data_IF_528269764842
#
_entry.id   IF_528269764842
#
_cell.length_a   1.000
_cell.length_b   1.000
_cell.length_c   1.000
_cell.angle_alpha   90.00
_cell.angle_beta   90.00
_cell.angle_gamma   90.00
#
_symmetry.space_group_name_H-M   'P 1'
#
loop_
_entity.id
_entity.type
_entity.pdbx_description
1 polymer ?
#
# COMPACT_ATOMS: atom_id res chain seq x y z
N UNK A 1 23.05 18.28 6.72
CA UNK A 1 21.78 17.66 6.40
C UNK A 1 22.70 17.35 4.54
N UNK A 2 21.58 18.23 3.57
CA UNK A 2 22.00 18.13 2.64
C UNK A 2 23.48 18.29 1.37
N UNK A 3 24.36 18.54 2.15
CA UNK A 3 25.57 18.51 1.99
C UNK A 3 26.41 17.49 2.06
N UNK A 4 25.92 16.75 3.18
CA UNK A 4 26.55 15.35 3.21
C UNK A 4 25.76 14.52 2.40
N UNK A 5 24.37 14.24 2.39
CA UNK A 5 23.39 13.58 1.39
C UNK A 5 23.91 13.69 -0.36
N UNK A 6 24.51 15.32 -1.08
CA UNK A 6 25.15 15.33 -2.00
C UNK A 6 26.45 14.59 -1.97
N UNK A 7 27.34 14.79 -0.72
CA UNK A 7 28.45 14.12 -0.33
C UNK A 7 28.31 12.53 -0.95
N UNK A 8 27.46 11.93 -0.57
CA UNK A 8 27.39 10.10 -0.84
C UNK A 8 26.21 10.16 -1.87
N UNK A 9 25.36 10.92 -2.34
CA UNK A 9 24.86 10.81 -3.21
C UNK A 9 25.23 9.57 -4.58
N UNK A 10 26.73 9.64 -5.00
CA UNK A 10 27.05 8.41 -5.22
C UNK A 10 26.67 6.78 -5.06
N UNK A 11 26.36 6.73 -3.96
CA UNK A 11 25.77 5.39 -3.07
C UNK A 11 24.76 4.90 -3.68
N UNK A 12 23.61 5.72 -4.53
CA UNK A 12 22.53 5.54 -5.31
C UNK A 12 22.07 4.97 -7.26
N UNK A 13 24.19 5.17 -6.97
CA UNK A 13 24.34 4.63 -8.66
C UNK A 13 23.53 3.16 -8.77
N UNK A 14 22.94 2.89 -9.84
CA UNK A 14 22.22 1.99 -9.95
C UNK A 14 20.66 1.31 -9.17
N UNK A 15 20.61 2.42 -8.32
CA UNK A 15 19.22 1.98 -7.63
C UNK A 15 18.17 2.78 -8.05
N UNK A 16 17.12 2.10 -7.97
CA UNK A 16 16.01 3.14 -8.41
C UNK A 16 15.78 4.50 -7.70
N UNK A 17 16.33 4.98 -6.43
CA UNK A 17 16.40 5.69 -5.68
C UNK A 17 17.24 7.16 -6.27
N UNK A 18 18.45 6.78 -7.14
CA UNK A 18 18.58 7.43 -7.99
C UNK A 18 18.15 7.82 -9.49
N UNK A 19 17.53 7.02 -9.66
CA UNK A 19 16.92 7.32 -10.67
C UNK A 19 15.64 8.53 -10.55
N UNK A 20 14.81 7.82 -9.92
CA UNK A 20 13.64 8.78 -9.31
C UNK A 20 14.33 10.08 -8.64
N UNK A 21 15.33 10.42 -7.92
CA UNK A 21 15.56 11.85 -7.42
C UNK A 21 16.52 12.74 -8.99
N UNK A 22 17.05 11.67 -9.46
CA UNK A 22 17.61 12.67 -10.55
C UNK A 22 16.41 13.06 -11.52
N UNK A 23 15.11 12.28 -11.45
CA UNK A 23 14.28 12.89 -12.51
C UNK A 23 13.49 13.78 -11.68
N UNK A 24 12.81 13.67 -10.63
CA UNK A 24 12.43 14.79 -10.26
C UNK A 24 13.24 15.92 -9.78
N UNK A 25 14.45 16.13 -9.09
CA UNK A 25 15.36 17.38 -9.50
C UNK A 25 15.47 18.06 -10.77
N UNK A 26 15.34 17.06 -11.94
CA UNK A 26 15.36 17.73 -13.28
C UNK A 26 13.66 17.96 -13.74
N UNK A 27 12.68 17.25 -14.22
CA UNK A 27 11.29 17.26 -14.12
C UNK A 27 10.27 18.75 -13.04
N UNK A 28 10.69 18.29 -12.18
CA UNK A 28 9.55 19.33 -10.90
C UNK A 28 10.44 20.15 -10.59
N UNK A 29 12.06 19.64 -10.36
CA UNK A 29 12.47 21.52 -9.77
C UNK A 29 13.60 22.04 -10.73
N UNK A 30 13.42 21.76 -12.31
CA UNK A 30 14.34 22.11 -13.16
C UNK A 30 15.67 22.52 -13.06
N UNK A 31 16.31 21.06 -12.32
CA UNK A 31 18.02 21.18 -12.14
C UNK A 31 18.36 20.00 -13.39
N UNK A 32 18.89 20.95 -13.89
CA UNK A 32 19.85 20.51 -15.05
C UNK A 32 21.53 19.70 -14.67
N UNK A 33 21.88 20.45 -13.67
CA UNK A 33 23.27 19.75 -13.14
C UNK A 33 23.26 18.52 -12.21
N UNK A 34 24.21 17.56 -12.51
CA UNK A 34 24.20 16.78 -11.39
C UNK A 34 24.57 17.19 -10.30
N UNK A 35 23.74 15.98 -9.63
CA UNK A 35 24.12 16.39 -8.15
C UNK A 35 25.48 15.55 -7.72
N UNK A 36 26.26 16.44 -7.29
CA UNK A 36 27.84 16.21 -6.42
C UNK A 36 27.66 16.86 -4.95
N UNK A 37 28.84 16.48 -5.12
CA UNK A 37 29.04 17.89 -3.43
C UNK A 37 29.51 19.11 -4.20
N UNK A 38 29.88 19.35 -5.28
CA UNK A 38 30.61 20.80 -5.66
C UNK A 38 29.47 21.21 -5.86
N UNK A 39 28.47 20.47 -6.42
CA UNK A 39 26.69 21.56 -7.18
C UNK A 39 25.78 21.22 -6.38
N UNK A 40 26.21 21.05 -4.88
CA UNK A 40 24.99 21.01 -3.70
C UNK A 40 24.40 22.02 -3.51
N UNK A 41 25.47 23.34 -3.06
CA UNK A 41 24.92 24.14 -2.75
C UNK A 41 23.74 24.80 -3.90
N UNK A 42 24.24 25.14 -5.16
CA UNK A 42 23.26 25.79 -5.87
C UNK A 42 22.26 24.97 -6.13
N UNK A 43 22.15 24.05 -6.21
CA UNK A 43 20.94 22.76 -6.07
C UNK A 43 20.15 23.24 -5.37
N UNK A 44 20.53 23.06 -4.03
CA UNK A 44 19.81 23.55 -2.46
C UNK A 44 19.40 24.73 -2.90
N UNK A 45 20.03 25.98 -3.29
CA UNK A 45 19.51 27.35 -3.64
C UNK A 45 18.25 27.83 -4.78
N UNK A 46 18.50 26.40 -5.55
CA UNK A 46 17.09 26.47 -6.05
C UNK A 46 16.17 25.83 -6.16
N UNK A 47 16.28 24.99 -5.32
CA UNK A 47 14.93 24.04 -4.85
C UNK A 47 14.10 24.90 -3.56
N UNK A 48 15.19 25.72 -3.26
CA UNK A 48 14.92 26.74 -2.02
C UNK A 48 14.06 27.84 -2.55
N UNK A 49 14.65 28.31 -3.33
CA UNK A 49 13.61 29.35 -4.20
C UNK A 49 12.53 29.24 -5.02
N UNK A 50 12.50 27.47 -5.46
CA UNK A 50 11.26 26.93 -6.26
C UNK A 50 10.38 26.39 -5.22
N UNK A 51 10.46 25.58 -3.80
CA UNK A 51 9.68 26.08 -2.82
C UNK A 51 9.34 27.10 -2.14
N UNK A 52 9.77 28.81 -2.80
CA UNK A 52 8.81 29.36 -1.71
C UNK A 52 8.13 30.25 -2.61
N UNK A 53 8.16 29.42 -4.05
CA UNK A 53 6.87 30.51 -5.15
C UNK A 53 6.02 29.93 -5.16
N UNK A 54 4.61 31.01 -5.65
CA UNK A 54 3.57 30.16 -5.37
C UNK A 54 3.12 29.05 -6.38
N UNK A 55 3.91 28.72 -7.48
CA UNK A 55 3.80 27.47 -8.31
C UNK A 55 4.27 26.42 -7.15
N UNK A 56 4.61 26.57 -6.48
CA UNK A 56 5.16 25.01 -5.95
C UNK A 56 4.81 24.58 -4.20
N UNK A 57 2.96 25.43 -3.83
CA UNK A 57 1.98 24.71 -2.98
C UNK A 57 1.79 23.42 -3.82
N UNK A 58 1.47 22.70 -2.48
CA UNK A 58 0.82 21.09 -2.86
C UNK A 58 -0.61 21.06 -3.90
N UNK A 59 -0.94 22.07 -3.74
CA UNK A 59 -2.31 21.56 -4.87
C UNK A 59 -2.05 22.65 -6.12
N UNK A 60 -1.17 23.20 -6.19
CA UNK A 60 -0.14 23.61 -7.87
C UNK A 60 0.57 22.29 -8.05
N UNK A 61 1.04 21.45 -7.23
CA UNK A 61 1.83 20.34 -7.87
C UNK A 61 1.07 19.08 -8.48
N UNK A 62 0.23 19.41 -6.97
CA UNK A 62 -1.42 17.94 -7.68
C UNK A 62 -1.37 18.53 -9.02
N UNK A 63 -2.10 19.35 -9.56
CA UNK A 63 -2.23 19.99 -10.45
C UNK A 63 -0.92 19.74 -11.65
N UNK A 64 -0.74 19.80 -11.69
CA UNK A 64 0.89 20.25 -12.71
C UNK A 64 1.43 18.20 -12.61
N UNK A 65 1.14 17.26 -11.71
CA UNK A 65 1.69 16.20 -11.65
C UNK A 65 0.36 15.49 -11.96
N UNK A 66 -0.83 16.05 -12.76
CA UNK A 66 -1.74 15.72 -13.29
C UNK A 66 -2.41 14.30 -12.65
N UNK A 67 -2.48 14.44 -11.48
CA UNK A 67 -3.16 13.32 -10.37
C UNK A 67 -4.82 13.60 -10.44
N UNK A 68 -5.40 12.41 -10.50
CA UNK A 68 -6.91 11.94 -11.18
C UNK A 68 -7.09 11.70 -9.64
N UNK A 69 -6.57 11.22 -8.56
CA UNK A 69 -6.54 10.62 -7.37
C UNK A 69 -5.43 10.07 -6.72
N UNK A 70 -5.38 10.71 -5.42
CA UNK A 70 -4.53 10.28 -4.62
C UNK A 70 -5.19 9.22 -3.24
N UNK A 71 -5.02 8.60 -3.04
CA UNK A 71 -5.20 8.10 -1.74
C UNK A 71 -4.01 7.91 -0.82
N UNK A 72 -4.54 8.53 0.66
CA UNK A 72 -4.21 8.46 1.52
C UNK A 72 -4.02 7.19 2.62
N UNK A 73 -3.21 6.38 3.17
CA UNK A 73 -3.89 5.56 4.23
C UNK A 73 -3.60 5.89 6.01
N UNK A 74 -4.51 5.44 5.80
CA UNK A 74 -5.08 6.36 7.73
C UNK A 74 -5.70 5.13 8.90
N UNK A 75 -5.48 5.81 10.37
CA UNK A 75 -5.83 4.62 11.15
C UNK A 75 -6.79 4.47 11.24
N UNK A 76 -7.43 3.57 11.57
CA UNK A 76 -9.42 3.50 11.77
C UNK A 76 -9.57 4.49 12.70
N UNK A 77 -8.59 4.62 13.47
CA UNK A 77 -8.90 5.66 14.66
C UNK A 77 -8.66 7.60 14.20
N UNK A 78 -8.40 7.60 13.04
CA UNK A 78 -8.65 9.18 12.55
C UNK A 78 -9.65 9.55 12.21
N UNK A 79 -9.58 10.82 12.91
CA UNK A 79 -10.93 11.90 12.47
C UNK A 79 -11.34 12.43 11.30
N UNK A 80 -10.10 11.92 10.20
CA UNK A 80 -10.53 12.30 8.58
C UNK A 80 -11.20 13.84 8.85
N UNK A 81 -10.35 14.41 9.49
CA UNK A 81 -10.46 16.53 9.28
C UNK A 81 -9.96 17.13 7.81
N UNK A 82 -8.93 16.41 8.31
CA UNK A 82 -8.15 16.74 7.11
C UNK A 82 -8.63 16.68 5.75
N UNK A 83 -9.39 15.59 5.28
CA UNK A 83 -10.21 14.49 4.64
C UNK A 83 -11.23 16.05 4.13
N UNK A 84 -12.43 16.03 4.97
CA UNK A 84 -13.76 17.21 5.02
C UNK A 84 -12.78 18.06 4.85
N UNK A 85 -11.51 19.08 5.09
CA UNK A 85 -11.90 20.16 4.98
C UNK A 85 -11.15 20.21 3.42
N UNK A 86 -10.51 18.94 2.75
CA UNK A 86 -10.27 19.38 1.48
C UNK A 86 -11.64 19.08 0.62
N UNK A 87 -12.42 18.41 1.09
CA UNK A 87 -13.72 18.32 0.20
C UNK A 87 -14.44 19.52 -0.03
N UNK A 88 -14.58 19.91 1.21
CA UNK A 88 -14.83 21.84 1.61
C UNK A 88 -14.32 22.55 1.15
N UNK A 89 -13.35 22.72 1.23
CA UNK A 89 -12.60 23.82 0.33
C UNK A 89 -12.78 24.61 -0.90
N UNK A 90 -13.29 23.82 -1.59
CA UNK A 90 -13.79 23.95 -3.77
C UNK A 90 -13.08 23.82 -4.25
N UNK A 91 -11.79 23.29 -3.73
CA UNK A 91 -10.57 22.95 -4.81
C UNK A 91 -11.33 21.36 -5.04
N UNK A 92 -10.68 21.19 -6.71
CA UNK A 92 -11.52 20.39 -7.46
C UNK A 92 -10.20 18.61 -7.08
N UNK A 93 -9.43 19.11 -6.51
CA UNK A 93 -8.63 17.68 -6.61
C UNK A 93 -9.04 16.85 -5.18
N UNK A 94 -8.87 15.51 -5.85
CA UNK A 94 -9.90 14.20 -5.52
C UNK A 94 -8.52 13.84 -4.19
N UNK A 95 -8.94 13.79 -3.05
CA UNK A 95 -8.07 12.84 -2.09
C UNK A 95 -8.96 12.25 -1.07
N UNK A 96 -8.50 11.06 -0.94
CA UNK A 96 -9.42 10.21 -0.47
C UNK A 96 -8.85 9.21 0.77
N UNK A 97 -9.25 8.75 1.83
CA UNK A 97 -8.53 7.94 2.59
C UNK A 97 -9.05 6.60 2.29
N UNK A 98 -7.73 5.86 2.86
CA UNK A 98 -7.25 3.78 2.82
C UNK A 98 -7.75 3.60 4.71
N UNK A 99 -8.84 2.74 4.43
CA UNK A 99 -8.97 2.51 6.10
C UNK A 99 -7.86 1.52 6.33
N UNK A 100 -7.06 1.25 7.59
CA UNK A 100 -5.94 0.80 8.05
C UNK A 100 -5.95 0.79 9.13
N UNK A 101 -6.52 -0.67 9.86
CA UNK A 101 -6.73 -1.12 11.62
C UNK A 101 -5.54 -1.48 11.88
N UNK A 102 -4.33 -1.80 11.66
CA UNK A 102 -3.30 -2.32 11.87
C UNK A 102 -3.01 -1.76 13.59
N UNK A 103 -3.12 -0.90 13.87
CA UNK A 103 -2.51 -0.83 15.00
C UNK A 103 -3.92 -1.01 16.45
N UNK A 104 -4.57 -1.23 15.65
CA UNK A 104 -6.64 -1.81 16.68
C UNK A 104 -6.10 -3.46 16.82
N UNK A 105 -5.96 -3.75 15.41
CA UNK A 105 -5.83 -5.45 15.32
C UNK A 105 -5.11 -6.28 15.84
N UNK A 106 -3.32 -5.69 15.95
CA UNK A 106 -2.47 -6.00 15.96
C UNK A 106 -1.53 -6.19 17.62
N UNK A 107 -2.15 -6.93 18.29
CA UNK A 107 -2.71 -6.85 19.74
C UNK A 107 -1.44 -6.66 20.69
N UNK A 108 -0.24 -6.88 19.47
CA UNK A 108 1.47 -6.25 20.16
C UNK A 108 1.84 -5.07 19.55
N UNK A 109 1.19 -4.28 19.09
CA UNK A 109 1.52 -3.22 18.90
C UNK A 109 1.47 -2.09 19.93
N UNK A 110 3.02 -1.39 19.84
CA UNK A 110 3.18 -0.45 20.60
C UNK A 110 1.97 0.66 21.04
N UNK A 111 1.40 0.69 22.32
CA UNK A 111 0.33 1.51 22.86
C UNK A 111 -1.13 1.35 22.19
N UNK A 112 -1.23 -0.11 21.77
CA UNK A 112 -2.60 -0.76 21.22
C UNK A 112 -3.53 -0.52 22.66
N UNK A 113 -3.36 -0.17 23.59
CA UNK A 113 -5.07 -0.64 24.53
C UNK A 113 -5.27 1.59 24.28
N UNK A 114 -4.39 2.28 24.28
CA UNK A 114 -5.01 3.38 23.78
C UNK A 114 -5.08 3.73 22.76
N UNK A 115 -4.73 2.77 21.42
CA UNK A 115 -5.98 2.65 20.15
C UNK A 115 -6.97 2.18 20.52
N UNK A 116 -7.15 1.41 21.28
CA UNK A 116 -8.82 0.82 21.18
C UNK A 116 -9.43 2.04 22.42
N UNK A 117 -9.11 2.82 23.09
CA UNK A 117 -9.71 3.93 23.31
C UNK A 117 -9.76 5.01 22.53
N UNK A 118 -9.22 5.25 21.85
CA UNK A 118 -9.55 5.96 20.34
C UNK A 118 -10.07 5.79 19.65
N UNK A 119 -10.37 4.59 19.41
CA UNK A 119 -11.36 3.98 18.61
C UNK A 119 -12.41 4.24 19.07
N UNK A 120 -13.14 3.68 20.74
CA UNK A 120 -14.21 3.74 20.80
C UNK A 120 -14.22 5.65 21.07
N UNK A 121 -13.73 6.58 21.15
CA UNK A 121 -14.16 8.18 21.12
C UNK A 121 -14.12 8.18 19.62
N UNK A 122 -13.21 7.76 18.62
CA UNK A 122 -14.44 8.17 17.38
C UNK A 122 -15.00 7.46 16.81
N UNK A 123 -15.58 6.20 16.83
CA UNK A 123 -16.82 5.43 16.53
C UNK A 123 -18.01 6.05 17.56
N UNK A 124 -17.78 6.36 18.55
CA UNK A 124 -18.76 6.48 19.68
C UNK A 124 -19.24 5.43 20.25
N UNK A 125 -18.65 4.19 20.27
CA UNK A 125 -19.21 2.78 20.91
C UNK A 125 -18.10 2.59 21.94
N UNK A 126 -18.47 1.89 23.32
CA UNK A 126 -17.47 1.78 23.78
C UNK A 126 -17.07 0.42 23.62
N UNK A 127 -15.59 0.21 23.17
CA UNK A 127 -14.81 -1.30 23.02
C UNK A 127 -14.93 -2.21 24.42
N UNK A 128 -15.48 -3.10 24.85
CA UNK A 128 -15.62 -3.41 26.30
C UNK A 128 -15.61 -5.04 25.63
N UNK A 129 -15.72 -5.32 24.75
CA UNK A 129 -15.83 -7.09 24.07
C UNK A 129 -15.88 -6.90 22.63
N UNK A 130 -15.62 -8.41 22.37
CA UNK A 130 -15.42 -7.94 21.17
C UNK A 130 -16.70 -8.08 19.71
N UNK A 131 -17.86 -8.11 19.93
CA UNK A 131 -19.11 -7.62 19.50
C UNK A 131 -19.02 -6.29 19.39
N UNK A 132 -18.45 -5.41 20.29
CA UNK A 132 -18.63 -4.05 20.57
C UNK A 132 -17.20 -3.42 19.59
N UNK A 133 -15.91 -4.09 19.44
CA UNK A 133 -14.80 -4.03 19.06
C UNK A 133 -15.49 -3.92 17.28
N UNK A 134 -15.87 -5.65 17.51
CA UNK A 134 -16.24 -5.81 15.33
C UNK A 134 -17.25 -4.60 15.32
N UNK A 135 -18.49 -3.83 16.10
CA UNK A 135 -19.13 -2.84 15.82
C UNK A 135 -18.84 -1.27 15.74
N UNK A 136 -17.40 -1.23 16.29
CA UNK A 136 -16.83 0.22 16.23
C UNK A 136 -15.70 -0.07 14.65
N UNK A 137 -15.03 -1.37 14.11
CA UNK A 137 -14.79 -1.18 13.13
C UNK A 137 -15.65 -1.16 12.46
N UNK A 138 -16.90 -1.46 11.74
CA UNK A 138 -17.98 -1.62 11.03
C UNK A 138 -18.23 0.34 10.94
N UNK A 139 -18.15 0.60 11.98
CA UNK A 139 -18.67 1.95 12.26
C UNK A 139 -17.66 3.04 11.32
N UNK A 140 -16.12 2.79 11.98
CA UNK A 140 -15.43 3.69 11.40
C UNK A 140 -15.20 2.88 9.71
N UNK A 141 -15.70 1.89 8.84
CA UNK A 141 -14.94 1.53 8.01
C UNK A 141 -16.74 2.65 7.23
N UNK A 142 -17.47 2.65 7.61
CA UNK A 142 -18.66 3.35 6.73
C UNK A 142 -18.30 4.70 7.29
N UNK A 143 -17.82 5.33 7.79
CA UNK A 143 -17.12 7.12 8.36
C UNK A 143 -15.74 7.12 7.03
N UNK A 144 -15.33 6.51 6.66
CA UNK A 144 -14.63 6.27 5.73
C UNK A 144 -15.18 6.01 4.39
N UNK A 145 -15.88 5.52 3.77
CA UNK A 145 -16.99 5.50 3.01
C UNK A 145 -17.39 6.76 2.66
N UNK A 146 -18.05 7.31 4.04
CA UNK A 146 -18.30 8.84 3.68
C UNK A 146 -17.66 9.71 3.15
N UNK A 147 -16.05 9.61 3.14
CA UNK A 147 -15.14 10.50 2.47
C UNK A 147 -14.08 9.57 1.74
N UNK A 148 -15.06 8.63 0.26
CA UNK A 148 -15.03 8.63 -0.37
C UNK A 148 -13.49 7.44 -0.33
N UNK A 149 -13.44 6.70 0.75
CA UNK A 149 -12.88 5.88 0.15
C UNK A 149 -13.19 4.65 -0.24
N UNK A 150 -12.59 3.99 -0.73
CA UNK A 150 -12.67 2.48 -1.83
C UNK A 150 -12.10 1.36 -1.17
N UNK A 151 -10.87 1.75 -0.18
CA UNK A 151 -9.99 0.38 0.42
C UNK A 151 -10.12 0.16 1.31
N UNK A 152 -9.49 -0.90 1.81
CA UNK A 152 -8.69 -1.28 3.02
C UNK A 152 -7.19 -1.54 3.23
N UNK A 153 -6.71 -1.23 4.01
CA UNK A 153 -5.22 -1.69 3.36
C UNK A 153 -4.61 -2.77 5.18
N UNK A 154 -4.05 -3.47 4.86
CA UNK A 154 -3.71 -4.59 5.75
C UNK A 154 -2.42 -4.46 6.30
N UNK A 155 -1.48 -4.53 7.06
CA UNK A 155 -0.05 -5.15 7.29
C UNK A 155 -0.56 -6.24 8.20
N UNK A 156 0.48 -7.26 8.01
CA UNK A 156 0.59 -8.68 8.46
C UNK A 156 1.93 -8.94 8.24
N UNK A 157 2.71 -9.99 9.41
CA UNK A 157 3.91 -10.16 8.86
C UNK A 157 4.19 -11.54 8.61
N UNK A 158 2.99 -12.50 8.55
CA UNK A 158 1.92 -13.20 7.79
C UNK A 158 1.12 -13.27 7.23
N UNK A 159 0.12 -14.18 5.88
CA UNK A 159 -0.98 -14.15 5.74
C UNK A 159 -1.60 -15.06 6.34
N UNK A 160 -1.61 -15.24 7.50
CA UNK A 160 -1.72 -16.91 7.95
C UNK A 160 -3.79 -16.01 8.26
N UNK A 161 -4.85 -16.78 7.95
CA UNK A 161 -6.22 -17.07 8.30
C UNK A 161 -6.86 -17.45 9.20
N UNK A 162 -7.18 -17.37 10.00
CA UNK A 162 -8.29 -18.55 11.10
C UNK A 162 -9.59 -18.02 11.16
N UNK A 163 -10.28 -18.77 11.46
CA UNK A 163 -11.84 -18.24 11.56
C UNK A 163 -11.96 -18.62 12.92
N UNK A 164 -12.02 -18.33 13.91
CA UNK A 164 -12.24 -18.18 15.65
C UNK A 164 -14.01 -18.00 15.77
N UNK A 165 -14.26 -19.01 16.81
CA UNK A 165 -16.09 -18.94 17.20
C UNK A 165 -15.66 -17.09 17.71
N UNK A 166 -16.63 -16.87 18.14
CA UNK A 166 -17.00 -15.10 18.28
C UNK A 166 -16.62 -15.51 20.24
N UNK A 167 -16.53 -16.37 20.94
CA UNK A 167 -16.11 -16.69 21.98
C UNK A 167 -14.56 -17.21 22.05
N UNK A 168 -14.44 -17.75 21.38
CA UNK A 168 -12.58 -17.55 21.30
C UNK A 168 -12.18 -16.20 21.39
N UNK A 169 -12.48 -15.44 19.95
CA UNK A 169 -12.54 -14.15 19.72
C UNK A 169 -12.47 -13.25 21.31
N UNK A 170 -13.64 -13.54 21.46
CA UNK A 170 -14.17 -12.77 23.03
C UNK A 170 -13.38 -12.51 23.89
N UNK A 171 -12.52 -14.53 24.44
CA UNK A 171 -11.31 -14.80 25.15
C UNK A 171 -10.05 -13.84 24.97
N UNK A 172 -9.71 -13.98 23.73
CA UNK A 172 -8.60 -13.12 23.37
C UNK A 172 -8.22 -11.68 23.51
N UNK A 173 -9.30 -11.07 23.00
CA UNK A 173 -9.50 -9.61 22.96
C UNK A 173 -9.69 -9.13 24.52
N UNK A 174 -10.69 -9.81 25.48
CA UNK A 174 -10.87 -9.56 26.62
C UNK A 174 -9.28 -9.53 27.75
N UNK A 175 -9.04 -11.12 27.40
CA UNK A 175 -7.31 -11.13 27.74
C UNK A 175 -6.42 -9.70 27.36
N UNK A 176 -6.69 -9.67 26.41
CA UNK A 176 -5.66 -8.26 26.08
C UNK A 176 -6.34 -6.59 26.52
N UNK A 177 -7.55 -6.50 26.27
CA UNK A 177 -7.65 -5.71 27.10
C UNK A 177 -7.52 -5.51 28.54
N UNK A 178 -7.27 -6.46 29.20
CA UNK A 178 -6.98 -6.84 31.02
C UNK A 178 -5.37 -6.92 31.05
N UNK A 179 -4.58 -6.24 29.87
CA UNK A 179 -3.43 -6.29 29.28
C UNK A 179 -2.05 -7.67 29.15
N UNK A 180 -2.63 -9.06 29.00
CA UNK A 180 -2.25 -9.87 28.76
C UNK A 180 -2.46 -10.51 27.40
N UNK A 181 -1.30 -10.76 27.02
CA UNK A 181 -1.69 -11.61 25.66
C UNK A 181 -0.62 -13.23 25.63
N UNK A 182 -1.66 -13.95 25.44
CA UNK A 182 -1.23 -15.33 25.98
C UNK A 182 -0.48 -15.48 24.54
N UNK A 183 0.56 -16.94 24.66
CA UNK A 183 1.06 -17.83 23.23
C UNK A 183 0.37 -17.62 22.32
N UNK A 184 0.73 -17.16 20.92
CA UNK A 184 -0.10 -17.57 19.81
C UNK A 184 -1.04 -16.94 19.57
N UNK A 185 -1.91 -16.18 20.96
CA UNK A 185 -2.91 -15.30 20.57
C UNK A 185 -3.10 -14.24 19.29
N UNK A 186 -1.80 -13.15 19.32
CA UNK A 186 -1.59 -12.27 18.41
C UNK A 186 -1.67 -13.06 16.80
N UNK A 187 -1.05 -14.12 16.62
CA UNK A 187 -0.97 -14.87 15.31
C UNK A 187 -2.41 -14.95 15.13
N UNK A 188 -3.23 -15.90 15.80
CA UNK A 188 -5.02 -16.03 16.25
C UNK A 188 -5.41 -15.23 15.55
N UNK A 189 -5.95 -14.14 16.53
CA UNK A 189 -6.34 -13.13 16.53
C UNK A 189 -6.05 -12.30 15.12
N UNK A 190 -4.96 -11.81 14.98
CA UNK A 190 -5.02 -11.11 13.72
C UNK A 190 -5.40 -12.24 12.23
N UNK A 191 -5.14 -13.56 12.48
CA UNK A 191 -5.62 -13.93 11.57
C UNK A 191 -6.62 -13.92 11.33
N UNK A 192 -7.61 -14.38 12.14
CA UNK A 192 -9.09 -14.06 12.62
C UNK A 192 -10.01 -12.53 12.17
N UNK A 193 -9.11 -11.56 12.43
CA UNK A 193 -9.59 -9.93 11.81
C UNK A 193 -9.54 -10.09 9.95
N UNK A 194 -8.15 -10.75 9.88
CA UNK A 194 -8.23 -10.81 8.65
C UNK A 194 -9.33 -11.58 7.81
N UNK A 195 -10.23 -12.45 8.34
CA UNK A 195 -11.18 -12.92 8.27
C UNK A 195 -12.41 -12.14 7.86
N UNK A 196 -12.63 -11.35 9.45
CA UNK A 196 -13.87 -10.54 9.99
C UNK A 196 -13.46 -9.04 8.80
N UNK A 197 -12.43 -8.80 8.33
CA UNK A 197 -11.94 -7.38 7.21
C UNK A 197 -12.45 -8.01 5.63
N UNK A 198 -12.70 -9.18 5.29
CA UNK A 198 -12.47 -9.94 4.01
C UNK A 198 -14.17 -9.85 4.30
N UNK A 199 -15.16 -10.19 5.63
CA UNK A 199 -16.74 -10.08 5.54
C UNK A 199 -16.69 -8.86 5.68
N UNK A 200 -16.28 -7.87 6.23
CA UNK A 200 -16.67 -6.25 5.91
C UNK A 200 -16.95 -6.25 4.61
N UNK A 201 -15.60 -6.52 3.95
CA UNK A 201 -15.52 -6.04 2.57
C UNK A 201 -16.30 -6.54 1.52
N UNK A 202 -16.88 -7.83 1.61
CA UNK A 202 -17.48 -8.49 1.06
C UNK A 202 -19.49 -7.77 1.30
N UNK A 203 -19.25 -7.41 2.22
CA UNK A 203 -20.29 -6.59 2.41
C UNK A 203 -20.16 -5.34 1.91
N UNK A 204 -19.57 -4.71 2.62
CA UNK A 204 -19.62 -3.16 2.04
C UNK A 204 -19.35 -2.57 1.02
N UNK A 205 -18.10 -3.20 0.20
CA UNK A 205 -17.91 -3.60 -1.47
C UNK A 205 -16.25 -2.43 -1.24
N UNK A 206 -15.59 -2.33 -0.10
CA UNK A 206 -14.40 -1.84 0.13
C UNK A 206 -14.02 -2.85 -0.53
N UNK A 207 -12.55 -2.45 -1.27
CA UNK A 207 -11.60 -3.25 -1.91
C UNK A 207 -10.10 -3.75 -0.65
N UNK A 208 -10.03 -4.71 -0.85
CA UNK A 208 -9.08 -5.24 0.67
C UNK A 208 -7.65 -5.54 -0.08
N UNK A 209 -6.65 -4.66 0.73
CA UNK A 209 -5.55 -5.18 0.38
C UNK A 209 -4.95 -5.51 1.31
N UNK A 210 -3.45 -6.57 1.23
CA UNK A 210 -3.05 -7.10 2.06
C UNK A 210 -1.44 -7.04 1.42
N UNK A 211 -0.73 -6.51 2.73
CA UNK A 211 0.80 -6.32 2.52
C UNK A 211 1.63 -7.33 3.84
N UNK A 212 1.61 -8.49 3.44
CA UNK A 212 2.41 -9.34 4.47
C UNK A 212 3.85 -9.24 3.97
N UNK A 213 4.27 -10.14 4.93
CA UNK A 213 5.89 -10.61 5.04
C UNK A 213 6.44 -9.36 4.93
N UNK A 214 6.60 -8.32 6.26
CA UNK A 214 8.04 -7.48 6.38
C UNK A 214 7.85 -7.68 7.98
N UNK A 215 9.72 -8.31 8.63
CA UNK A 215 9.61 -8.29 9.97
C UNK A 215 10.54 -7.20 9.86
N UNK A 216 9.35 -6.49 11.05
CA UNK A 216 9.58 -4.75 11.20
C UNK A 216 10.51 -4.58 12.30
N UNK A 217 10.87 -3.32 12.35
CA UNK A 217 12.35 -2.70 13.46
C UNK A 217 13.11 -3.85 14.09
N UNK A 218 13.62 -4.51 13.03
CA UNK A 218 14.83 -5.35 13.04
C UNK A 218 16.01 -5.13 13.95
N UNK A 219 16.43 -3.89 13.85
CA UNK A 219 17.66 -3.14 15.02
C UNK A 219 17.02 -2.50 16.05
N UNK A 220 17.08 -3.07 16.85
CA UNK A 220 16.39 -2.69 18.51
C UNK A 220 17.22 -1.42 18.88
N UNK A 221 18.25 -1.01 18.66
CA UNK A 221 19.13 -0.04 18.79
C UNK A 221 18.76 1.80 18.04
N UNK A 222 17.96 1.60 17.01
CA UNK A 222 17.48 1.93 16.20
C UNK A 222 15.96 2.17 16.46
N UNK A 223 15.14 1.52 16.72
CA UNK A 223 13.87 1.50 17.18
C UNK A 223 14.07 2.36 18.32
N UNK A 224 14.70 2.14 19.92
CA UNK A 224 14.88 2.52 20.76
C UNK A 224 14.95 4.22 20.28
N UNK A 225 15.80 4.37 19.80
CA UNK A 225 16.65 5.97 19.43
C UNK A 225 15.51 6.95 18.96
N UNK A 226 14.80 6.22 17.73
CA UNK A 226 13.94 7.12 16.78
C UNK A 226 13.01 6.87 16.57
N UNK A 227 12.34 5.07 17.00
CA UNK A 227 11.00 5.09 16.49
C UNK A 227 11.18 3.95 15.24
N UNK A 228 10.04 3.57 14.69
CA UNK A 228 9.63 2.39 13.81
C UNK A 228 9.73 3.59 12.18
N UNK A 229 9.96 2.70 11.33
CA UNK A 229 9.83 3.53 10.04
C UNK A 229 11.26 4.23 9.18
N UNK A 230 12.11 3.40 10.39
CA UNK A 230 13.74 4.40 10.01
C UNK A 230 14.26 3.30 9.33
N UNK A 231 13.91 2.35 8.17
CA UNK A 231 14.83 1.52 7.32
C UNK A 231 14.87 0.64 7.66
N UNK A 232 14.70 -0.04 9.00
CA UNK A 232 15.08 -0.85 9.95
C UNK A 232 14.03 -2.69 9.44
N UNK A 233 12.83 -2.38 8.67
CA UNK A 233 12.01 -3.51 8.24
C UNK A 233 12.69 -4.46 7.39
N UNK A 234 12.82 -5.66 7.07
CA UNK A 234 13.26 -6.72 6.59
C UNK A 234 12.43 -7.74 6.22
N UNK A 235 12.32 -7.87 5.03
CA UNK A 235 11.55 -9.20 4.19
C UNK A 235 11.81 -10.52 4.96
N UNK A 236 11.02 -11.31 4.94
CA UNK A 236 10.66 -12.90 5.14
C UNK A 236 10.24 -13.41 4.54
N UNK A 237 10.47 -14.51 4.17
CA UNK A 237 9.98 -15.98 3.51
C UNK A 237 8.61 -15.74 3.87
N UNK A 238 7.61 -15.89 2.82
CA UNK A 238 6.33 -15.73 2.64
C UNK A 238 5.19 -16.78 2.27
N UNK A 239 4.45 -17.69 2.64
CA UNK A 239 3.74 -18.47 2.14
C UNK A 239 1.95 -18.10 2.25
N UNK A 240 1.74 -18.55 0.94
CA UNK A 240 0.17 -18.13 0.80
C UNK A 240 -0.86 -18.64 0.31
N UNK A 241 -0.46 -20.05 -0.63
CA UNK A 241 -1.71 -20.97 -0.80
C UNK A 241 -2.54 -21.85 0.75
N UNK A 242 -1.66 -22.00 1.99
CA UNK A 242 -1.88 -22.66 3.17
C UNK A 242 -2.88 -21.57 4.13
N UNK A 243 -1.77 -20.73 4.28
CA UNK A 243 -2.32 -19.36 5.00
C UNK A 243 -3.55 -18.79 4.69
N UNK A 244 -3.70 -18.38 2.95
CA UNK A 244 -4.90 -17.84 2.34
C UNK A 244 -6.26 -18.73 2.65
N UNK A 245 -6.15 -19.92 2.82
CA UNK A 245 -7.12 -21.08 2.50
C UNK A 245 -8.11 -21.00 3.35
N UNK A 246 -7.96 -20.83 4.50
CA UNK A 246 -9.73 -20.46 5.12
C UNK A 246 -10.30 -19.14 4.71
N UNK A 247 -9.91 -17.94 4.33
CA UNK A 247 -10.44 -16.87 3.82
C UNK A 247 -10.83 -16.84 2.42
N UNK A 248 -9.64 -17.83 1.55
CA UNK A 248 -9.93 -17.85 -0.02
C UNK A 248 -11.23 -19.36 0.20
N UNK A 249 -11.27 -20.38 1.28
CA UNK A 249 -12.59 -21.03 1.04
C UNK A 249 -14.03 -20.32 1.26
N UNK A 250 -14.11 -18.88 2.09
CA UNK A 250 -15.32 -18.38 2.54
C UNK A 250 -15.28 -17.37 1.46
N UNK A 251 -14.48 -16.93 0.89
CA UNK A 251 -14.89 -15.69 0.18
C UNK A 251 -14.37 -15.61 -1.16
N UNK A 252 -13.39 -16.41 -1.98
CA UNK A 252 -12.30 -16.71 -2.91
C UNK A 252 -13.51 -16.44 -4.33
N UNK A 253 -14.84 -16.96 -3.85
CA UNK A 253 -15.81 -16.70 -5.50
C UNK A 253 -16.70 -15.72 -5.03
N UNK A 254 -16.76 -14.88 -3.82
CA UNK A 254 -17.72 -14.14 -3.37
C UNK A 254 -17.81 -12.57 -4.48
N UNK A 255 -19.08 -12.52 -5.28
CA UNK A 255 -18.15 -11.88 -6.72
C UNK A 255 -18.44 -10.05 -6.22
N UNK A 256 -18.77 -9.92 -4.74
CA UNK A 256 -18.73 -8.27 -4.07
C UNK A 256 -17.39 -8.27 -3.28
N UNK A 257 -16.35 -9.62 -3.26
CA UNK A 257 -15.31 -9.38 -2.48
C UNK A 257 -14.06 -9.37 -3.08
N UNK A 258 -13.28 -8.26 -3.33
CA UNK A 258 -11.99 -8.16 -4.30
C UNK A 258 -10.60 -7.61 -2.73
N UNK A 259 -9.89 -8.95 -3.27
CA UNK A 259 -8.37 -9.20 -2.80
C UNK A 259 -7.27 -8.92 -3.34
N UNK A 260 -6.75 -7.64 -2.78
CA UNK A 260 -5.23 -7.33 -3.80
C UNK A 260 -4.25 -7.35 -2.73
N UNK A 261 -3.18 -8.90 -3.43
CA UNK A 261 -2.15 -9.40 -2.69
C UNK A 261 -0.85 -8.67 -2.94
N UNK A 262 -0.04 -8.03 -2.23
CA UNK A 262 1.16 -7.38 -2.34
C UNK A 262 2.13 -8.36 -1.80
N UNK A 263 3.39 -8.15 -2.01
CA UNK A 263 4.49 -9.31 -2.01
C UNK A 263 6.03 -9.07 -1.35
N UNK A 264 6.42 -9.58 -0.51
CA UNK A 264 8.40 -9.00 -0.06
C UNK A 264 8.31 -10.36 -0.74
N UNK A 265 8.27 -11.29 -0.88
CA UNK A 265 8.76 -12.45 -1.55
C UNK A 265 8.97 -13.13 -2.91
N UNK A 266 9.54 -12.81 -4.12
CA UNK A 266 9.64 -12.95 -5.30
C UNK A 266 9.28 -14.55 -5.55
N UNK A 267 10.34 -15.16 -4.70
CA UNK A 267 9.96 -16.53 -4.95
C UNK A 267 8.29 -16.99 -5.31
N UNK A 268 8.01 -16.62 -4.41
CA UNK A 268 6.08 -16.77 -4.68
C UNK A 268 5.13 -16.42 -5.60
N UNK A 269 5.65 -15.11 -6.63
CA UNK A 269 5.53 -14.67 -8.00
C UNK A 269 4.68 -15.70 -8.55
N UNK A 270 5.51 -16.86 -9.27
CA UNK A 270 5.22 -17.85 -10.21
C UNK A 270 4.48 -19.26 -9.77
N UNK A 271 4.98 -19.14 -8.18
CA UNK A 271 4.71 -20.99 -7.53
C UNK A 271 3.10 -20.56 -6.96
N UNK A 272 2.84 -19.61 -6.62
CA UNK A 272 2.22 -19.09 -5.69
C UNK A 272 0.80 -18.22 -6.02
N UNK A 273 1.29 -16.74 -5.99
CA UNK A 273 0.72 -16.08 -6.06
C UNK A 273 -0.03 -15.68 -8.00
N UNK A 274 0.65 -16.09 -8.83
CA UNK A 274 0.08 -16.31 -10.32
C UNK A 274 -1.14 -17.26 -10.23
N UNK A 275 -0.99 -18.25 -9.56
CA UNK A 275 -1.72 -19.44 -10.01
C UNK A 275 -2.98 -19.10 -9.64
N UNK A 276 -2.91 -18.62 -8.29
CA UNK A 276 -3.86 -18.52 -6.82
C UNK A 276 -4.93 -17.20 -7.56
N UNK A 277 -4.29 -15.71 -8.27
CA UNK A 277 -4.73 -15.03 -8.56
C UNK A 277 -5.70 -15.45 -10.32
N UNK A 278 -4.96 -16.37 -10.76
CA UNK A 278 -5.09 -16.79 -12.06
C UNK A 278 -6.63 -17.85 -11.66
N UNK A 279 -7.19 -18.45 -10.78
CA UNK A 279 -8.01 -18.81 -10.45
C UNK A 279 -9.12 -18.28 -9.54
N UNK A 280 -9.29 -18.04 -8.46
CA UNK A 280 -9.83 -17.05 -7.24
C UNK A 280 -10.53 -15.80 -7.95
N UNK A 281 -11.42 -15.63 -8.27
CA UNK A 281 -12.56 -14.69 -8.76
C UNK A 281 -12.37 -13.03 -8.12
N UNK A 282 -12.20 -13.07 -6.12
CA UNK A 282 -12.08 -11.98 -6.13
C UNK A 282 -10.79 -11.79 -5.99
N UNK A 283 -9.97 -12.75 -6.19
CA UNK A 283 -8.23 -12.55 -6.25
C UNK A 283 -7.60 -11.27 -7.30
N UNK A 284 -7.02 -10.17 -7.23
CA UNK A 284 -6.03 -9.70 -7.58
C UNK A 284 -4.87 -9.61 -7.25
N UNK A 285 -3.71 -9.31 -8.09
CA UNK A 285 -1.92 -9.39 -7.35
C UNK A 285 -1.63 -7.60 -7.37
N UNK A 286 -1.55 -6.97 -6.24
CA UNK A 286 -1.03 -5.27 -6.42
C UNK A 286 0.67 -5.64 -7.04
N UNK A 287 1.19 -4.70 -7.60
CA UNK A 287 2.47 -4.58 -8.09
C UNK A 287 3.34 -4.86 -7.03
N UNK A 288 5.12 -4.89 -7.55
CA UNK A 288 5.81 -5.29 -6.62
C UNK A 288 5.84 -4.22 -5.40
N UNK A 289 6.44 -4.44 -4.67
CA UNK A 289 5.97 -3.66 -3.15
C UNK A 289 7.11 -3.21 -2.70
N UNK A 290 7.60 -2.46 -2.35
CA UNK A 290 8.65 -1.22 -1.53
C UNK A 290 10.37 -2.21 -2.20
N UNK A 291 11.03 -2.87 -1.54
CA UNK A 291 12.25 -2.66 -2.23
C UNK A 291 12.06 -3.86 -3.94
N UNK A 292 10.86 -4.05 -3.87
CA UNK A 292 10.91 -4.53 -5.64
C UNK A 292 10.04 -3.66 -6.74
N UNK A 293 9.69 -2.31 -5.88
CA UNK A 293 9.14 -0.97 -6.73
C UNK A 293 10.66 -0.42 -7.70
N UNK A 294 11.07 -1.03 -8.48
CA UNK A 294 11.92 -1.11 -9.18
C UNK A 294 12.32 -1.50 -10.74
N UNK A 295 13.07 -0.71 -11.51
CA UNK A 295 12.94 -1.17 -12.74
C UNK A 295 13.11 -2.90 -12.80
N UNK A 296 13.95 -3.71 -12.14
CA UNK A 296 14.27 -4.86 -11.98
C UNK A 296 13.26 -5.69 -11.23
N UNK A 297 12.42 -5.63 -10.52
CA UNK A 297 11.60 -5.85 -9.37
C UNK A 297 10.15 -5.90 -10.81
N UNK A 298 9.92 -4.95 -10.91
CA UNK A 298 8.33 -4.39 -12.11
C UNK A 298 9.05 -5.67 -13.04
N UNK A 299 10.29 -5.86 -13.74
CA UNK A 299 10.49 -6.32 -15.39
C UNK A 299 10.09 -7.88 -14.48
N UNK A 300 10.99 -8.65 -13.18
CA UNK A 300 10.64 -9.93 -12.87
C UNK A 300 9.30 -9.81 -12.63
N UNK A 301 8.54 -9.18 -12.13
CA UNK A 301 7.14 -9.32 -11.94
C UNK A 301 6.00 -9.73 -13.09
N UNK A 302 6.80 -8.58 -14.22
CA UNK A 302 5.61 -9.08 -15.93
C UNK A 302 6.09 -10.55 -15.68
N UNK A 303 7.41 -10.69 -16.78
CA UNK A 303 7.47 -11.90 -16.45
C UNK A 303 7.12 -13.11 -15.97
N UNK A 304 7.12 -13.18 -14.09
CA UNK A 304 6.86 -14.62 -13.59
C UNK A 304 5.05 -14.66 -13.42
N UNK A 305 4.70 -13.75 -13.30
CA UNK A 305 3.37 -13.80 -12.95
C UNK A 305 2.15 -13.64 -14.18
N UNK A 306 2.79 -13.17 -15.46
CA UNK A 306 2.35 -12.90 -16.83
C UNK A 306 1.39 -13.86 -17.61
N UNK A 307 2.26 -15.37 -17.71
CA UNK A 307 2.00 -16.09 -18.12
C UNK A 307 0.93 -17.52 -17.59
N UNK A 308 0.37 -16.71 -16.05
CA UNK A 308 -0.31 -17.92 -15.79
C UNK A 308 -1.86 -16.90 -14.90
N UNK A 309 -1.09 -15.43 -14.12
CA UNK A 309 -2.33 -14.67 -14.27
C UNK A 309 -2.98 -13.93 -15.36
N UNK A 310 -1.99 -13.63 -16.42
CA UNK A 310 -2.84 -12.51 -17.19
C UNK A 310 -2.58 -10.91 -16.42
N UNK A 311 -2.48 -10.35 -17.65
CA UNK A 311 -2.69 -9.02 -17.14
C UNK A 311 -3.52 -8.31 -16.63
N UNK A 312 -4.69 -8.89 -16.84
CA UNK A 312 -6.26 -8.94 -16.28
C UNK A 312 -6.60 -8.53 -14.61
N UNK A 313 -5.78 -9.48 -14.54
CA UNK A 313 -5.89 -10.18 -12.89
C UNK A 313 -4.48 -9.40 -11.50
N UNK A 314 -3.91 -8.37 -12.78
CA UNK A 314 -3.25 -7.67 -11.93
C UNK A 314 -3.83 -6.15 -11.71
N UNK A 315 -3.50 -5.00 -10.92
CA UNK A 315 -3.91 -4.01 -11.03
C UNK A 315 -3.33 -2.35 -11.07
N UNK A 316 -2.47 -2.70 -11.75
CA UNK A 316 -1.64 -1.71 -12.34
C UNK A 316 -0.57 -1.10 -11.29
N UNK A 317 -0.27 0.15 -11.10
CA UNK A 317 0.53 0.55 -9.89
C UNK A 317 0.17 1.19 -9.00
N UNK A 318 0.76 1.52 -7.89
CA UNK A 318 0.76 2.89 -7.04
C UNK A 318 2.14 2.42 -6.35
N UNK A 319 2.15 4.26 -6.59
CA UNK A 319 3.60 4.38 -5.99
C UNK A 319 3.68 4.60 -4.45
N UNK A 320 3.04 3.93 -3.33
CA UNK A 320 3.07 3.63 -2.13
C UNK A 320 4.13 4.64 -1.01
N UNK A 321 4.14 5.89 -1.58
CA UNK A 321 5.60 7.09 -0.78
C UNK A 321 5.07 8.17 0.04
N UNK A 322 5.63 8.15 0.59
CA UNK A 322 5.25 9.55 1.12
C UNK A 322 6.05 10.54 0.68
N UNK A 323 6.98 10.41 -0.41
CA UNK A 323 7.81 11.39 -0.91
C UNK A 323 7.07 12.34 -2.28
N UNK A 324 5.79 13.37 -1.43
CA UNK A 324 5.09 14.03 -2.88
C UNK A 324 5.54 13.89 -4.13
N UNK A 325 7.20 14.50 -4.11
CA UNK A 325 7.77 15.11 -5.49
C UNK A 325 8.34 14.06 -6.32
N UNK A 326 8.08 12.50 -5.54
CA UNK A 326 8.41 11.53 -6.50
C UNK A 326 7.20 10.62 -7.07
N UNK A 327 6.23 11.02 -6.64
CA UNK A 327 4.72 10.16 -7.40
C UNK A 327 4.89 10.27 -8.84
N UNK A 328 5.62 11.71 -9.52
CA UNK A 328 5.38 11.03 -11.56
C UNK A 328 6.53 10.37 -12.07
N UNK A 329 7.80 10.95 -10.96
CA UNK A 329 8.91 10.21 -11.48
C UNK A 329 8.62 8.23 -11.10
N UNK A 330 8.02 7.76 -10.26
CA UNK A 330 7.48 6.56 -9.79
C UNK A 330 6.75 6.23 -10.83
N UNK A 331 5.45 6.85 -11.27
CA UNK A 331 4.74 6.17 -12.25
C UNK A 331 5.15 6.46 -13.36
N UNK A 332 6.10 7.14 -14.07
CA UNK A 332 6.87 7.53 -15.21
C UNK A 332 7.79 6.08 -15.39
N UNK A 333 8.37 6.00 -14.24
CA UNK A 333 9.25 4.38 -14.28
C UNK A 333 8.68 3.58 -14.56
N UNK A 334 6.95 2.94 -13.62
CA UNK A 334 6.09 1.81 -14.06
C UNK A 334 5.59 1.84 -15.51
N UNK A 335 5.56 3.17 -16.01
CA UNK A 335 4.76 2.97 -17.37
C UNK A 335 5.53 2.57 -18.01
N UNK A 336 6.77 2.83 -18.16
CA UNK A 336 8.07 2.43 -19.17
C UNK A 336 8.58 0.90 -18.90
N UNK A 337 8.73 0.42 -17.56
CA UNK A 337 8.83 -1.13 -17.81
C UNK A 337 7.52 -1.85 -18.04
N UNK A 338 6.19 -1.50 -18.33
CA UNK A 338 5.31 -2.04 -19.01
C UNK A 338 4.97 -1.98 -20.23
N UNK A 339 5.28 -0.84 -20.90
CA UNK A 339 5.26 -0.35 -22.35
C UNK A 339 6.78 -1.13 -22.67
N UNK A 340 7.75 -1.43 -22.10
CA UNK A 340 9.15 -2.47 -23.05
C UNK A 340 8.83 -3.89 -22.40
N UNK A 341 7.77 -4.27 -21.71
CA UNK A 341 7.25 -5.63 -21.49
C UNK A 341 6.37 -6.17 -22.73
N UNK A 342 5.32 -4.69 -22.91
CA UNK A 342 4.44 -4.93 -23.82
C UNK A 342 5.27 -4.47 -25.06
N UNK A 343 5.71 -4.10 -25.92
CA UNK A 343 6.88 -4.07 -26.77
C UNK A 343 7.48 -5.04 -26.84
N UNK A 344 8.09 -6.03 -26.09
CA UNK A 344 8.40 -7.10 -25.86
C UNK A 344 7.66 -8.26 -26.91
N UNK A 345 6.13 -8.35 -25.88
CA UNK A 345 4.98 -9.46 -26.39
C UNK A 345 4.92 -9.08 -28.43
N UNK A 346 4.89 -7.89 -28.34
CA UNK A 346 4.90 -7.23 -29.60
C UNK A 346 6.03 -7.53 -30.67
N UNK A 347 6.82 -7.53 -30.73
CA UNK A 347 8.19 -7.65 -31.61
C UNK A 347 8.27 -9.36 -31.40
N UNK A 348 7.76 -9.99 -30.68
CA UNK A 348 8.13 -11.30 -30.73
C UNK A 348 7.11 -12.10 -31.06
N UNK A 349 5.80 -11.24 -31.84
CA UNK A 349 4.60 -11.53 -31.98
C UNK A 349 3.64 -12.49 -31.36
N UNK A 350 3.70 -12.15 -30.17
CA UNK A 350 2.40 -13.02 -28.93
C UNK A 350 1.52 -12.41 -28.96
N UNK A 351 1.73 -11.11 -29.49
CA UNK A 351 0.23 -9.73 -29.58
C UNK A 351 0.08 -9.04 -30.40
N UNK A 352 -0.58 -8.33 -31.21
CA UNK A 352 -0.54 -7.53 -31.94
C UNK A 352 0.00 -6.13 -31.91
N UNK A 353 -0.34 -5.08 -32.40
CA UNK A 353 -0.66 -3.83 -32.04
C UNK A 353 -1.51 -3.11 -31.54
N UNK A 354 -2.98 -3.74 -31.98
CA UNK A 354 -4.22 -3.19 -30.95
C UNK A 354 -4.22 -3.76 -29.71
N UNK A 355 -3.80 -5.20 -29.68
CA UNK A 355 -3.25 -5.62 -28.29
C UNK A 355 -3.01 -4.79 -27.59
N UNK A 356 -1.66 -4.41 -27.64
CA UNK A 356 -0.37 -3.82 -26.92
C UNK A 356 -1.36 -2.11 -26.87
N UNK A 357 -2.00 -1.52 -27.93
CA UNK A 357 -2.29 0.13 -27.16
C UNK A 357 -3.54 -0.20 -26.56
N UNK A 358 -4.24 -1.47 -26.40
CA UNK A 358 -5.68 -1.55 -25.35
C UNK A 358 -4.48 -1.92 -23.78
N UNK A 359 -3.53 -3.03 -23.77
CA UNK A 359 -2.52 -3.24 -22.82
C UNK A 359 -2.04 -2.24 -22.38
N UNK A 360 -1.75 -1.04 -22.57
CA UNK A 360 -0.92 0.15 -22.18
C UNK A 360 -1.46 1.26 -21.59
N UNK A 361 -2.68 1.14 -22.03
CA UNK A 361 -3.74 1.82 -21.53
C UNK A 361 -4.32 0.92 -20.46
N UNK A 362 -4.76 0.22 -20.44
CA UNK A 362 -4.97 -0.79 -19.50
C UNK A 362 -4.40 -0.83 -18.17
N UNK A 363 -3.04 -1.39 -18.35
CA UNK A 363 -1.98 -0.90 -16.82
C UNK A 363 -1.65 0.07 -16.57
N UNK A 364 -2.02 1.51 -17.58
CA UNK A 364 -1.14 2.51 -16.89
C UNK A 364 -2.40 3.35 -16.35
N UNK A 365 -3.85 2.92 -16.40
CA UNK A 365 -4.70 3.49 -16.58
C UNK A 365 -6.02 3.01 -15.94
N UNK A 366 -6.69 1.99 -16.73
CA UNK A 366 -8.29 1.24 -17.27
C UNK A 366 -7.92 0.34 -15.73
N UNK A 367 -6.97 -0.54 -15.26
CA UNK A 367 -6.62 -1.88 -14.53
C UNK A 367 -6.81 -1.10 -12.84
N UNK A 368 -6.16 0.24 -12.39
CA UNK A 368 -6.02 0.84 -11.29
C UNK A 368 -7.91 1.07 -10.98
N UNK A 369 -8.19 1.85 -11.80
CA UNK A 369 -9.32 2.74 -11.65
C UNK A 369 -10.57 1.30 -11.60
N UNK A 370 -11.05 -0.17 -12.15
CA UNK A 370 -11.38 -0.74 -12.21
C UNK A 370 -11.40 -1.64 -10.98
N UNK A 371 -9.74 -2.05 -10.44
CA UNK A 371 -9.74 -2.90 -9.54
C UNK A 371 -10.17 -2.11 -7.97
N UNK A 372 -9.77 -0.82 -7.85
CA UNK A 372 -10.02 -0.07 -7.10
C UNK A 372 -11.34 0.96 -6.75
N UNK A 373 -12.47 0.81 -7.80
CA UNK A 373 -13.31 1.12 -8.30
C UNK A 373 -13.61 2.65 -7.67
N UNK A 374 -12.72 3.14 -8.54
CA UNK A 374 -12.54 4.57 -8.54
C UNK A 374 -13.14 5.42 -9.70
#
# INVERSE_FOLDING_TARGET
VWQTFADHFYLFRGTPTGMWLTQELHDVFGVTEKLTSQSAAAIYAQIDQRLQSPDFTPRRLYEQFNIEVLCTTDPATSDLSHHAAIRDSGWSGRIVPTFRPDAVVNLDAAGWRGQIDALSQVSGIDVGDYASFIQALEQRRAAFKEMGATATDHAAVTPFTERLSAQDADIILRRALGGEVADGDVKRFTGHMLMEMARMSSEDGLVMQLHPGSLRNHNPQLLEKFGPDMGADIPVATEFTHNLKPLLNEFGNHSNFRLILFMLDESTLSRELAPLAGHYPALRLGPPWWFFDSWNGMTRFRELVSETAGLYNTVGFNDDTRAFASIPARHDLARRVDANWIANLTVRHIIDMDDATEMIDAAAYGLVKAAYRL
#
